data_IF_194709709874
#
_entry.id   IF_194709709874
#
_cell.length_a   1.000
_cell.length_b   1.000
_cell.length_c   1.000
_cell.angle_alpha   90.00
_cell.angle_beta   90.00
_cell.angle_gamma   90.00
#
_symmetry.space_group_name_H-M   'P 1'
#
loop_
_entity.id
_entity.type
_entity.pdbx_description
1 polymer ?
#
# COMPACT_ATOMS: atom_id res chain seq x y z
N UNK A 1 -24.54 16.71 -14.71
CA UNK A 1 -23.37 16.02 -15.63
C UNK A 1 -22.88 14.44 -15.04
N UNK A 2 -22.89 13.39 -15.78
CA UNK A 2 -22.40 12.47 -15.49
C UNK A 2 -20.55 12.37 -15.96
N UNK A 3 -19.88 12.51 -14.67
CA UNK A 3 -18.85 12.45 -14.43
C UNK A 3 -18.16 11.02 -15.51
N UNK A 4 -17.18 11.33 -16.57
CA UNK A 4 -17.08 10.23 -17.24
C UNK A 4 -15.66 9.04 -16.46
N UNK A 5 -16.14 7.98 -16.59
CA UNK A 5 -15.28 7.19 -15.72
C UNK A 5 -13.94 7.38 -15.59
N UNK A 6 -13.19 7.79 -14.67
CA UNK A 6 -11.92 7.89 -14.71
C UNK A 6 -10.97 6.13 -13.79
N UNK A 7 -9.48 5.89 -14.62
CA UNK A 7 -8.70 4.62 -14.06
C UNK A 7 -8.35 5.46 -12.93
N UNK A 8 -7.82 4.64 -11.64
CA UNK A 8 -7.07 4.92 -10.69
C UNK A 8 -6.24 6.58 -10.44
N UNK A 9 -5.02 6.24 -11.85
CA UNK A 9 -4.35 7.07 -11.28
C UNK A 9 -5.18 8.31 -11.90
N UNK A 10 -5.59 8.82 -12.77
CA UNK A 10 -6.15 9.79 -13.25
C UNK A 10 -7.23 10.35 -11.82
N UNK A 11 -7.85 9.63 -11.30
CA UNK A 11 -8.54 9.77 -9.90
C UNK A 11 -8.07 10.58 -8.65
N UNK A 12 -6.94 10.02 -8.42
CA UNK A 12 -5.88 10.71 -8.05
C UNK A 12 -5.34 11.40 -7.61
N UNK A 13 -4.97 11.76 -9.16
CA UNK A 13 -4.29 13.14 -9.94
C UNK A 13 -5.56 14.62 -9.44
N UNK A 14 -6.31 14.12 -10.21
CA UNK A 14 -7.44 15.56 -10.04
C UNK A 14 -7.73 15.26 -8.51
N UNK A 15 -7.95 14.33 -7.71
CA UNK A 15 -8.17 14.80 -6.08
C UNK A 15 -7.13 15.44 -5.93
N UNK A 16 -6.06 15.16 -6.13
CA UNK A 16 -4.93 16.06 -5.56
C UNK A 16 -4.50 17.11 -5.87
N UNK A 17 -4.98 17.87 -7.34
CA UNK A 17 -4.78 19.01 -7.60
C UNK A 17 -6.77 19.88 -7.20
N UNK A 18 -7.58 18.73 -6.44
CA UNK A 18 -8.94 19.45 -5.74
C UNK A 18 -9.67 19.57 -7.48
N UNK A 19 -9.60 18.86 -8.82
CA UNK A 19 -10.47 18.71 -9.20
C UNK A 19 -11.78 17.83 -9.37
N UNK A 20 -12.70 17.72 -10.34
CA UNK A 20 -14.06 16.88 -9.65
C UNK A 20 -13.80 15.87 -10.67
N UNK A 21 -14.29 14.68 -9.34
CA UNK A 21 -13.91 13.09 -9.60
C UNK A 21 -15.25 12.57 -9.53
N UNK A 22 -14.75 11.64 -10.52
CA UNK A 22 -16.19 10.08 -10.61
C UNK A 22 -16.86 9.59 -9.43
N UNK A 23 -15.45 9.50 -8.45
CA UNK A 23 -15.86 9.00 -7.49
C UNK A 23 -14.86 9.30 -6.12
N UNK A 24 -15.13 9.38 -4.99
CA UNK A 24 -14.17 9.66 -4.11
C UNK A 24 -12.94 8.86 -4.19
N UNK A 25 -11.14 9.00 -4.70
CA UNK A 25 -10.85 8.42 -4.23
C UNK A 25 -10.00 7.97 -2.85
N UNK A 26 -9.70 6.67 -3.24
CA UNK A 26 -9.90 5.47 -1.84
C UNK A 26 -8.38 5.10 -1.59
N UNK A 27 -7.97 5.08 -0.71
CA UNK A 27 -6.78 4.19 -0.08
C UNK A 27 -6.26 3.45 1.30
N UNK A 28 -6.03 2.44 1.47
CA UNK A 28 -5.59 1.64 2.62
C UNK A 28 -4.55 1.19 2.49
N UNK A 29 -4.00 0.89 3.62
CA UNK A 29 -2.55 0.27 3.90
C UNK A 29 -2.46 -0.28 5.67
N UNK A 30 -1.99 -1.43 5.52
CA UNK A 30 -1.15 -2.33 6.89
C UNK A 30 -0.01 -2.77 6.53
N UNK A 31 0.61 -2.71 7.63
CA UNK A 31 2.07 -3.94 8.07
C UNK A 31 1.25 -5.22 7.31
N UNK A 32 1.71 -6.28 6.88
CA UNK A 32 1.54 -7.48 6.58
C UNK A 32 2.86 -8.71 8.07
N UNK A 33 2.76 -8.44 8.87
CA UNK A 33 3.75 -8.46 9.39
C UNK A 33 4.63 -10.16 9.55
N UNK A 34 4.03 -11.07 9.02
CA UNK A 34 4.65 -12.29 8.70
C UNK A 34 4.64 -12.24 7.40
N UNK A 35 4.08 -11.71 6.53
CA UNK A 35 5.01 -11.57 4.96
C UNK A 35 5.96 -10.68 4.62
N UNK A 36 5.42 -9.27 5.44
CA UNK A 36 6.83 -8.39 5.07
C UNK A 36 8.02 -8.91 5.38
N UNK A 37 8.61 -9.36 6.25
CA UNK A 37 9.40 -10.16 6.35
C UNK A 37 10.56 -10.41 5.74
N UNK A 38 9.96 -10.89 4.06
CA UNK A 38 10.84 -10.98 2.81
C UNK A 38 10.34 -10.14 1.63
N UNK A 39 11.07 -9.46 1.03
CA UNK A 39 10.27 -8.97 -0.51
C UNK A 39 9.13 -9.57 -1.01
N UNK A 40 9.62 -11.03 -1.28
CA UNK A 40 8.58 -11.28 -2.39
C UNK A 40 7.25 -12.07 -1.79
N UNK A 41 7.25 -12.15 -0.03
CA UNK A 41 6.21 -12.13 0.29
C UNK A 41 5.42 -10.69 0.46
N UNK A 42 6.14 -9.30 0.94
CA UNK A 42 5.24 -8.88 0.92
C UNK A 42 4.83 -7.97 -0.69
N UNK A 43 5.32 -8.45 -1.50
CA UNK A 43 4.56 -8.16 -2.59
C UNK A 43 3.69 -8.77 -3.44
N UNK A 44 3.68 -9.88 -2.70
CA UNK A 44 2.08 -11.48 -3.12
C UNK A 44 1.53 -10.65 -2.11
N UNK A 45 1.36 -10.05 -0.58
CA UNK A 45 0.52 -9.85 0.28
C UNK A 45 -0.20 -8.86 -0.34
N UNK A 46 0.95 -7.80 -1.15
CA UNK A 46 0.38 -6.14 -1.11
C UNK A 46 -0.63 -6.73 -2.54
N UNK A 47 -0.18 -7.00 -3.27
CA UNK A 47 -0.71 -7.26 -4.76
C UNK A 47 -2.07 -8.42 -4.84
N UNK A 48 -2.78 -9.51 -3.51
CA UNK A 48 -3.42 -9.64 -3.07
C UNK A 48 -4.57 -8.63 -2.04
N UNK A 49 -4.07 -8.05 -1.59
CA UNK A 49 -4.80 -6.95 -0.72
C UNK A 49 -5.14 -5.64 -1.68
N UNK A 50 -4.56 -5.71 -3.11
CA UNK A 50 -5.19 -4.40 -3.73
C UNK A 50 -6.20 -5.17 -4.88
N UNK A 51 -6.21 -6.71 -5.26
CA UNK A 51 -7.01 -7.25 -5.99
C UNK A 51 -8.24 -7.67 -5.23
N UNK A 52 -8.41 -7.69 -3.57
CA UNK A 52 -9.61 -7.82 -2.95
C UNK A 52 -10.41 -6.24 -2.72
N UNK A 53 -9.26 -5.34 -3.13
CA UNK A 53 -10.31 -4.07 -2.67
C UNK A 53 -10.24 -3.17 -3.81
N UNK A 54 -9.72 -2.76 -4.51
CA UNK A 54 -9.32 -2.20 -5.80
C UNK A 54 -9.46 -0.86 -5.66
N UNK A 55 -7.55 -0.50 -4.60
CA UNK A 55 -7.55 0.77 -4.24
C UNK A 55 -7.18 1.54 -4.84
N UNK A 56 -7.26 3.03 -5.30
CA UNK A 56 -6.81 3.85 -6.14
C UNK A 56 -5.25 4.03 -5.95
N UNK A 57 -4.74 3.97 -4.55
CA UNK A 57 -3.50 3.71 -4.46
C UNK A 57 -2.86 2.82 -3.75
N UNK A 58 -1.55 2.49 -4.07
CA UNK A 58 -0.67 1.42 -3.34
C UNK A 58 0.58 2.07 -2.74
N UNK A 59 0.13 1.71 -1.07
CA UNK A 59 1.37 1.73 -0.25
C UNK A 59 2.11 0.71 0.01
N UNK A 60 3.26 0.29 -0.43
CA UNK A 60 3.84 -0.47 -0.13
C UNK A 60 4.65 -0.18 1.39
N UNK A 61 4.11 -1.13 2.44
CA UNK A 61 4.64 -0.91 3.76
C UNK A 61 5.31 -1.97 4.45
N UNK A 62 6.77 -2.12 3.68
CA UNK A 62 8.01 -3.52 4.50
C UNK A 62 8.24 -3.06 5.79
N UNK A 63 8.75 -3.99 6.54
CA UNK A 63 9.54 -3.91 8.32
C UNK A 63 9.99 -2.48 8.74
N UNK A 64 9.98 -1.80 9.61
CA UNK A 64 10.14 -0.50 9.60
C UNK A 64 12.19 -0.44 9.44
N UNK A 65 12.80 -1.48 9.94
CA UNK A 65 13.89 -2.01 9.89
C UNK A 65 14.53 -1.64 8.80
N UNK A 66 13.78 -1.91 7.69
CA UNK A 66 14.31 -2.38 6.44
C UNK A 66 14.89 -1.16 5.73
N UNK A 67 14.93 -0.10 6.29
CA UNK A 67 16.15 0.78 5.80
C UNK A 67 17.64 1.00 6.05
N UNK A 68 17.55 0.23 7.19
CA UNK A 68 18.82 -0.20 7.82
C UNK A 68 19.41 -1.55 7.76
N UNK A 69 18.60 -2.67 7.27
CA UNK A 69 19.38 -4.14 6.59
C UNK A 69 20.58 -4.06 6.22
N UNK A 70 20.57 -2.87 4.87
CA UNK A 70 22.54 -2.60 4.29
C UNK A 70 23.26 -2.20 5.19
N UNK A 71 23.25 -1.80 6.31
CA UNK A 71 24.18 -1.54 7.17
C UNK A 71 24.02 -2.67 8.14
N UNK A 72 23.75 -3.82 8.26
CA UNK A 72 24.21 -4.81 8.95
C UNK A 72 23.17 -5.17 9.74
N UNK A 73 21.67 -4.40 10.01
CA UNK A 73 20.87 -4.38 11.07
C UNK A 73 20.57 -6.20 10.86
N UNK A 74 20.13 -6.68 12.01
CA UNK A 74 19.60 -7.94 12.05
C UNK A 74 18.00 -7.71 13.03
N UNK A 75 16.71 -7.96 12.20
CA UNK A 75 15.49 -8.08 13.03
C UNK A 75 14.30 -9.58 13.12
N UNK A 76 13.52 -9.27 14.17
CA UNK A 76 12.71 -10.47 14.09
C UNK A 76 11.82 -10.32 14.52
N UNK A 77 10.31 -10.29 13.90
CA UNK A 77 8.95 -9.80 13.94
C UNK A 77 8.46 -11.01 15.51
N UNK A 78 8.05 -10.50 16.42
CA UNK A 78 8.15 -11.31 17.95
C UNK A 78 6.51 -11.05 18.13
N UNK A 79 5.06 -11.27 16.92
CA UNK A 79 4.02 -11.77 17.05
C UNK A 79 3.34 -10.24 17.33
N UNK A 80 3.88 -8.72 17.35
CA UNK A 80 2.66 -7.98 16.96
C UNK A 80 2.11 -7.74 15.80
N UNK A 81 0.91 -7.51 16.06
CA UNK A 81 -0.71 -7.65 15.24
C UNK A 81 -0.19 -6.29 14.12
N UNK A 82 0.51 -5.33 14.64
CA UNK A 82 0.47 -4.14 13.60
C UNK A 82 1.98 -3.81 13.14
N UNK A 83 2.44 -4.87 13.13
CA UNK A 83 4.24 -5.15 12.90
C UNK A 83 4.92 -4.74 13.63
N UNK A 84 6.34 -4.35 13.02
CA UNK A 84 7.94 -4.24 13.16
C UNK A 84 8.31 -5.85 14.08
#
# INVERSE_FOLDING_TARGET
MTLNVMNHHDRIEACIANEAVDRTAVALWRHFPVDDQSPASLAEATIDFQRAYDFDLVKVTPASSFCIKDWGAKDEWHGASEGT
#
